data_IF_378726812992
#
_entry.id   IF_378726812992
#
_cell.length_a   1.000
_cell.length_b   1.000
_cell.length_c   1.000
_cell.angle_alpha   90.00
_cell.angle_beta   90.00
_cell.angle_gamma   90.00
#
_symmetry.space_group_name_H-M   'P 1'
#
loop_
_entity.id
_entity.type
_entity.pdbx_description
1 polymer ?
#
# COMPACT_ATOMS: atom_id res chain seq x y z
N UNK A 1 -9.71 -13.51 8.76
CA UNK A 1 -9.96 -14.77 7.37
C UNK A 1 -9.78 -16.12 8.07
N UNK A 2 -10.62 -16.72 7.72
CA UNK A 2 -10.71 -18.58 8.59
C UNK A 2 -9.07 -19.72 7.78
N UNK A 3 -8.57 -19.97 8.76
CA UNK A 3 -6.97 -20.64 8.37
C UNK A 3 -6.89 -21.83 7.51
N UNK A 4 -8.66 -22.33 6.96
CA UNK A 4 -8.64 -22.79 5.74
C UNK A 4 -8.84 -22.01 4.38
N UNK A 5 -8.60 -20.27 4.50
CA UNK A 5 -8.19 -19.65 3.35
C UNK A 5 -7.35 -19.52 3.13
N UNK A 6 -6.62 -18.48 4.47
CA UNK A 6 -5.36 -18.04 4.04
C UNK A 6 -4.09 -18.47 4.24
N UNK A 7 -3.96 -20.26 4.59
CA UNK A 7 -2.80 -20.92 4.46
C UNK A 7 -2.70 -21.63 2.74
N UNK A 8 -3.60 -21.57 2.22
CA UNK A 8 -3.45 -21.83 0.79
C UNK A 8 -3.20 -20.31 0.19
N UNK A 9 -3.30 -19.32 -0.17
CA UNK A 9 -2.78 -17.74 -0.43
C UNK A 9 -1.58 -17.52 0.15
N UNK A 10 -1.25 -18.01 1.37
CA UNK A 10 -0.03 -18.11 2.04
C UNK A 10 0.97 -18.66 1.28
N UNK A 11 0.95 -20.24 0.99
CA UNK A 11 1.64 -20.61 0.24
C UNK A 11 1.57 -20.29 -1.35
N UNK A 12 0.48 -19.80 -1.65
CA UNK A 12 0.38 -19.32 -3.41
C UNK A 12 1.58 -18.09 -3.58
N UNK A 13 0.87 -17.19 -2.65
CA UNK A 13 2.10 -15.87 -3.03
C UNK A 13 3.18 -15.53 -1.98
N UNK A 14 3.78 -16.56 -1.24
CA UNK A 14 4.64 -16.33 -0.31
C UNK A 14 6.12 -16.40 -1.20
N UNK A 15 6.23 -16.69 -2.28
CA UNK A 15 7.42 -16.51 -2.89
C UNK A 15 7.85 -15.49 -3.90
N UNK A 16 6.82 -14.77 -4.41
CA UNK A 16 6.72 -13.57 -5.02
C UNK A 16 7.50 -13.73 -6.43
N UNK A 17 6.62 -14.82 -6.71
CA UNK A 17 6.92 -15.18 -8.25
C UNK A 17 6.44 -14.80 -9.49
N UNK A 18 4.84 -14.37 -8.79
CA UNK A 18 4.38 -13.80 -10.13
C UNK A 18 4.49 -12.49 -10.80
N UNK A 19 5.25 -12.25 -10.56
CA UNK A 19 5.52 -10.36 -11.96
C UNK A 19 6.61 -10.10 -10.54
N UNK A 20 7.78 -9.52 -11.50
CA UNK A 20 9.07 -8.84 -11.50
C UNK A 20 8.71 -7.22 -11.73
N UNK A 21 8.58 -6.11 -10.48
CA UNK A 21 8.09 -4.99 -11.21
C UNK A 21 8.82 -3.75 -10.04
N UNK A 22 8.88 -2.27 -10.25
CA UNK A 22 9.49 -1.45 -9.30
C UNK A 22 7.81 -1.18 -8.78
N UNK A 23 8.30 -0.66 -7.40
CA UNK A 23 7.30 -0.06 -6.43
C UNK A 23 6.31 1.28 -7.57
N UNK A 24 7.09 1.82 -8.22
CA UNK A 24 6.17 2.42 -9.32
C UNK A 24 5.55 2.26 -10.44
N UNK A 25 5.87 0.95 -11.41
CA UNK A 25 5.11 0.29 -11.80
C UNK A 25 3.73 -0.40 -11.28
N UNK A 26 3.98 -1.07 -9.53
CA UNK A 26 3.25 -1.59 -8.87
C UNK A 26 2.19 -0.47 -8.22
N UNK A 27 2.08 1.14 -8.20
CA UNK A 27 1.54 1.94 -8.12
C UNK A 27 0.69 2.64 -9.36
N UNK A 28 1.42 2.35 -10.52
CA UNK A 28 0.53 2.49 -12.06
C UNK A 28 -0.66 1.42 -12.53
N UNK A 29 -0.32 0.16 -11.50
CA UNK A 29 -1.12 -0.74 -11.53
C UNK A 29 -2.49 -0.63 -11.06
N UNK A 30 -2.25 0.25 -9.93
CA UNK A 30 -3.43 0.68 -9.03
C UNK A 30 -4.22 1.90 -9.30
N UNK A 31 -3.98 2.62 -10.41
CA UNK A 31 -4.66 3.54 -11.32
C UNK A 31 -6.00 2.68 -12.10
N UNK A 32 -5.94 1.03 -12.21
CA UNK A 32 -7.08 0.45 -12.96
C UNK A 32 -7.81 0.07 -11.56
N UNK A 33 -7.77 0.34 -10.07
CA UNK A 33 -8.80 -0.36 -9.37
C UNK A 33 -9.24 0.59 -8.61
N UNK A 34 -10.34 0.76 -8.05
CA UNK A 34 -11.26 1.15 -6.93
C UNK A 34 -11.29 0.13 -6.11
N UNK A 35 -11.16 0.28 -4.56
CA UNK A 35 -11.61 -0.44 -3.25
C UNK A 35 -13.21 -0.09 -3.05
N UNK A 36 -13.12 -1.62 -3.92
CA UNK A 36 -15.23 -1.76 -3.00
C UNK A 36 -15.15 -1.97 -1.77
N UNK A 37 -14.60 -2.04 -0.83
CA UNK A 37 -14.76 -1.99 0.29
C UNK A 37 -14.48 -0.91 0.84
N UNK A 38 -14.01 0.03 0.52
CA UNK A 38 -13.67 1.53 1.15
C UNK A 38 -15.16 1.93 0.91
N UNK A 39 -15.52 2.59 1.69
CA UNK A 39 -16.94 3.31 1.13
C UNK A 39 -16.60 4.86 1.65
N UNK A 40 -15.20 5.89 1.71
CA UNK A 40 -14.93 6.70 2.22
C UNK A 40 -14.19 7.27 0.28
N UNK A 41 -14.13 6.47 -0.85
CA UNK A 41 -13.25 6.68 -2.01
C UNK A 41 -13.66 6.08 -2.57
N UNK A 42 -13.83 6.92 -4.26
CA UNK A 42 -14.91 6.23 -5.26
C UNK A 42 -13.62 6.62 -6.48
N UNK A 43 -13.06 6.78 -6.21
CA UNK A 43 -11.17 6.77 -7.28
C UNK A 43 -10.06 5.99 -6.93
N UNK A 44 -8.82 5.86 -8.31
CA UNK A 44 -8.28 4.85 -7.82
C UNK A 44 -6.96 4.95 -6.64
N UNK A 45 -7.32 3.57 -6.56
CA UNK A 45 -6.72 3.57 -5.01
C UNK A 45 -4.87 3.51 -5.01
N UNK A 46 -4.08 3.99 -6.47
CA UNK A 46 -3.24 4.75 -6.31
C UNK A 46 -3.26 6.42 -5.92
N UNK A 47 -4.03 7.14 -6.20
CA UNK A 47 -4.25 8.31 -5.50
C UNK A 47 -4.32 8.50 -3.80
N UNK A 48 -4.97 7.31 -3.27
CA UNK A 48 -5.14 6.54 -1.63
C UNK A 48 -3.98 7.19 -1.62
N UNK A 49 -2.72 6.02 -2.12
CA UNK A 49 -1.59 5.92 -1.43
C UNK A 49 -0.73 7.31 -1.42
N UNK A 50 -1.01 8.33 -2.04
CA UNK A 50 -0.21 9.33 -2.78
C UNK A 50 -0.73 10.52 -1.55
N UNK A 51 -1.99 9.76 -1.31
CA UNK A 51 -2.94 10.59 0.07
C UNK A 51 -2.17 10.85 1.38
N UNK A 52 -2.23 9.27 1.08
CA UNK A 52 -1.47 8.46 2.91
C UNK A 52 -0.38 8.72 2.87
N UNK A 53 0.59 8.72 2.07
CA UNK A 53 1.62 9.31 2.18
C UNK A 53 2.42 10.44 2.35
N UNK A 54 1.38 12.33 1.29
CA UNK A 54 1.73 13.47 1.45
C UNK A 54 1.04 13.43 3.09
N UNK A 55 0.09 12.73 3.51
CA UNK A 55 -0.69 13.56 4.92
C UNK A 55 0.29 12.85 6.51
N UNK A 56 0.91 11.59 5.88
CA UNK A 56 1.87 11.28 7.09
C UNK A 56 2.89 12.16 6.68
N UNK A 57 3.51 13.12 5.44
CA UNK A 57 4.41 14.16 5.34
C UNK A 57 4.31 15.21 6.20
N UNK A 58 2.71 15.72 6.07
CA UNK A 58 2.45 16.44 7.04
C UNK A 58 2.33 16.59 8.20
N UNK A 59 2.13 15.54 8.13
CA UNK A 59 1.76 15.12 10.17
C UNK A 59 3.01 14.63 10.70
N UNK A 60 3.97 14.26 10.61
CA UNK A 60 4.97 14.05 10.39
C UNK A 60 6.72 14.82 10.03
N UNK A 61 6.76 15.70 9.96
CA UNK A 61 7.60 16.94 9.16
C UNK A 61 8.85 16.73 9.95
N UNK A 62 10.53 16.14 9.05
CA UNK A 62 11.56 15.94 9.88
C UNK A 62 12.20 17.14 10.16
N UNK A 63 12.06 17.59 11.84
CA UNK A 63 12.10 18.31 12.12
C UNK A 63 14.01 17.98 12.84
N UNK A 64 14.69 18.29 11.97
CA UNK A 64 16.12 17.20 12.26
C UNK A 64 16.68 17.76 13.36
N UNK A 65 16.16 17.96 14.51
CA UNK A 65 16.77 17.95 15.89
C UNK A 65 16.80 17.13 16.96
N UNK A 66 17.52 16.87 17.96
CA UNK A 66 17.62 15.94 18.68
C UNK A 66 16.40 15.41 20.12
N UNK A 67 14.95 16.59 19.42
CA UNK A 67 14.15 16.35 20.07
C UNK A 67 12.95 15.16 19.54
N UNK A 68 13.47 14.55 18.26
CA UNK A 68 13.00 14.11 17.65
C UNK A 68 12.22 12.45 18.44
N UNK A 69 11.76 12.57 19.12
CA UNK A 69 10.99 11.42 20.03
C UNK A 69 9.01 11.33 19.49
N UNK A 70 9.39 12.13 18.56
CA UNK A 70 7.68 12.42 17.84
C UNK A 70 7.33 12.38 16.45
N UNK A 71 8.66 12.25 15.96
CA UNK A 71 8.59 13.34 14.29
C UNK A 71 8.92 11.60 13.58
N UNK A 72 7.82 11.40 12.83
CA UNK A 72 7.94 10.13 12.48
C UNK A 72 9.41 10.34 10.71
N UNK A 73 10.13 9.57 10.63
CA UNK A 73 11.39 9.61 9.85
C UNK A 73 10.76 9.84 8.52
N UNK A 74 11.77 9.95 7.44
CA UNK A 74 11.29 9.73 5.99
C UNK A 74 10.83 8.61 5.46
N UNK A 75 11.41 7.50 5.95
CA UNK A 75 10.52 6.05 5.96
C UNK A 75 9.48 5.87 6.28
N UNK A 76 8.54 6.62 6.62
CA UNK A 76 7.29 6.43 7.32
C UNK A 76 6.08 7.37 6.04
N UNK A 77 7.28 8.19 5.03
CA UNK A 77 6.01 8.55 3.88
C UNK A 77 5.79 7.11 3.22
N UNK A 78 7.04 6.91 3.08
CA UNK A 78 7.19 5.40 2.10
C UNK A 78 6.03 4.29 2.67
N UNK A 79 6.31 4.27 3.79
CA UNK A 79 5.25 3.14 4.09
C UNK A 79 4.02 3.90 3.87
N UNK A 80 3.41 4.89 4.00
CA UNK A 80 1.89 5.22 3.79
C UNK A 80 2.21 5.07 1.99
N UNK A 81 3.05 5.17 1.41
CA UNK A 81 3.25 4.83 -0.25
C UNK A 81 2.93 3.15 -0.17
N UNK A 82 3.66 2.56 0.02
CA UNK A 82 3.81 0.88 0.01
C UNK A 82 2.56 0.26 0.47
N UNK A 83 1.60 0.88 1.18
CA UNK A 83 1.20 -0.34 2.13
C UNK A 83 -0.22 -0.85 1.54
N UNK A 84 -1.01 -0.40 0.59
CA UNK A 84 -1.82 -1.03 -0.08
C UNK A 84 -1.13 -1.38 -1.10
N UNK A 85 0.25 -1.93 -1.67
CA UNK A 85 0.49 -2.10 -2.74
C UNK A 85 -0.14 -3.63 -3.25
N UNK A 86 -0.19 -4.42 -2.42
CA UNK A 86 -0.55 -5.91 -2.40
C UNK A 86 -2.01 -6.15 -2.80
N UNK A 87 -2.93 -4.49 -3.24
CA UNK A 87 -4.07 -4.62 -3.79
C UNK A 87 -3.73 -5.07 -5.71
N UNK A 88 -2.88 -4.93 -6.06
CA UNK A 88 -2.13 -5.44 -6.78
C UNK A 88 -2.66 -6.84 -7.38
N UNK A 89 -2.90 -7.61 -6.47
CA UNK A 89 -3.51 -9.28 -6.78
C UNK A 89 -5.01 -9.38 -7.23
N UNK A 90 -5.70 -8.17 -7.20
CA UNK A 90 -7.28 -8.24 -7.43
C UNK A 90 -6.97 -7.97 -9.56
N UNK A 91 -6.00 -7.81 -9.88
CA UNK A 91 -5.49 -7.24 -11.06
C UNK A 91 -5.08 -8.85 -11.64
N UNK A 92 -4.87 -9.08 -10.67
CA UNK A 92 -4.29 -10.39 -11.03
C UNK A 92 -4.94 -11.61 -11.22
N UNK A 93 -6.17 -11.15 -10.86
CA UNK A 93 -7.59 -12.58 -10.62
C UNK A 93 -7.68 -12.82 -9.01
N UNK A 94 -7.36 -12.31 -8.19
CA UNK A 94 -7.90 -12.58 -7.00
C UNK A 94 -10.25 -11.82 -6.69
N UNK A 95 -10.55 -12.00 -5.93
CA UNK A 95 -11.86 -11.62 -5.64
C UNK A 95 -11.31 -10.64 -4.79
N UNK A 96 -12.20 -9.16 -4.84
CA UNK A 96 -11.72 -8.08 -3.97
C UNK A 96 -12.61 -8.88 -2.46
#
# INVERSE_FOLDING_TARGET
>A
VSPRVARPQSAQYGSCSLRRMSAMEALELLDQLVDESDPDVDFPNSFHAFQTAEGIRRAHPDKGTAAARLCAPHWFHLVGLLHDLGKVLVLFGEPQ
#
